data_IF_175464662565
#
_entry.id   IF_175464662565
#
_cell.length_a   1.000
_cell.length_b   1.000
_cell.length_c   1.000
_cell.angle_alpha   90.00
_cell.angle_beta   90.00
_cell.angle_gamma   90.00
#
_symmetry.space_group_name_H-M   'P 1'
#
loop_
_entity.id
_entity.type
_entity.pdbx_description
1 polymer ?
#
# COMPACT_ATOMS: atom_id res chain seq x y z
N UNK A 1 -19.79 -21.42 -18.27
CA UNK A 1 -18.80 -21.19 -18.61
C UNK A 1 -18.16 -19.85 -18.71
N UNK A 2 -17.50 -19.22 -17.74
CA UNK A 2 -16.83 -17.81 -18.01
C UNK A 2 -15.97 -16.77 -16.62
N UNK A 3 -16.23 -17.56 -15.63
CA UNK A 3 -15.68 -17.40 -14.28
C UNK A 3 -14.46 -17.85 -14.18
N UNK A 4 -14.04 -19.00 -14.73
CA UNK A 4 -12.61 -19.56 -14.65
C UNK A 4 -11.42 -18.27 -15.10
N UNK A 5 -11.81 -17.67 -15.63
CA UNK A 5 -11.18 -16.44 -17.20
C UNK A 5 -11.10 -14.67 -15.99
N UNK A 6 -11.90 -15.11 -15.13
CA UNK A 6 -12.13 -13.10 -15.05
C UNK A 6 -10.95 -13.15 -13.22
N UNK A 7 -11.13 -14.51 -12.75
CA UNK A 7 -10.34 -14.96 -11.70
C UNK A 7 -8.76 -14.52 -12.27
N UNK A 8 -8.29 -15.46 -12.86
CA UNK A 8 -6.61 -15.44 -13.52
C UNK A 8 -6.42 -14.30 -13.67
N UNK A 9 -7.20 -13.55 -14.41
CA UNK A 9 -7.23 -11.55 -14.77
C UNK A 9 -6.94 -10.61 -13.79
N UNK A 10 -7.61 -11.30 -12.25
CA UNK A 10 -7.34 -10.03 -11.34
C UNK A 10 -6.30 -10.08 -11.19
N UNK A 11 -6.12 -11.82 -10.35
CA UNK A 11 -4.53 -11.92 -9.92
C UNK A 11 -3.33 -11.69 -10.74
N UNK A 12 -3.32 -11.00 -12.39
CA UNK A 12 -3.03 -11.15 -13.08
C UNK A 12 -2.46 -9.56 -12.84
N UNK A 13 -3.54 -8.49 -12.40
CA UNK A 13 -3.10 -7.13 -12.46
C UNK A 13 -2.52 -7.19 -11.27
N UNK A 14 -2.50 -7.87 -9.94
CA UNK A 14 -2.50 -6.96 -8.94
C UNK A 14 -0.79 -7.20 -8.60
N UNK A 15 -0.15 -8.88 -9.55
CA UNK A 15 0.94 -8.75 -9.82
C UNK A 15 1.83 -7.92 -10.53
N UNK A 16 1.15 -7.20 -11.76
CA UNK A 16 1.75 -6.05 -12.62
C UNK A 16 1.52 -4.88 -11.76
N UNK A 17 0.39 -4.42 -10.99
CA UNK A 17 0.59 -3.44 -10.32
C UNK A 17 1.88 -3.55 -9.22
N UNK A 18 1.64 -4.83 -8.37
CA UNK A 18 2.83 -4.77 -7.57
C UNK A 18 4.37 -5.07 -8.33
N UNK A 19 4.28 -4.72 -9.42
CA UNK A 19 6.18 -5.11 -10.11
C UNK A 19 6.59 -3.50 -10.11
N UNK A 20 7.52 -3.28 -9.32
CA UNK A 20 8.35 -1.86 -9.14
C UNK A 20 8.58 -1.51 -10.91
N UNK A 21 9.09 -2.41 -11.47
CA UNK A 21 9.88 -1.94 -12.76
C UNK A 21 8.29 -1.72 -14.03
N UNK A 22 7.05 -2.03 -13.18
CA UNK A 22 5.60 -1.70 -14.23
C UNK A 22 5.49 -0.64 -13.88
N UNK A 23 5.44 -0.15 -12.63
CA UNK A 23 5.04 0.88 -11.80
C UNK A 23 6.01 2.22 -12.43
N UNK A 24 7.29 2.20 -12.29
CA UNK A 24 8.13 2.88 -12.95
C UNK A 24 7.99 3.46 -14.93
N UNK A 25 7.90 1.89 -15.08
CA UNK A 25 7.51 1.93 -16.70
C UNK A 25 5.71 3.18 -17.03
N UNK A 26 4.66 2.96 -16.37
CA UNK A 26 3.67 3.64 -16.32
C UNK A 26 3.96 5.19 -15.18
N UNK A 27 5.18 5.41 -14.70
CA UNK A 27 5.20 6.77 -14.36
C UNK A 27 5.91 7.61 -15.50
N UNK A 28 6.43 6.79 -16.36
CA UNK A 28 7.85 7.44 -17.14
C UNK A 28 8.99 7.03 -16.99
N UNK A 29 9.52 6.39 -15.56
CA UNK A 29 11.08 7.01 -14.83
C UNK A 29 11.52 5.43 -15.47
N UNK A 30 10.98 4.72 -16.42
CA UNK A 30 11.96 3.38 -16.39
C UNK A 30 12.83 3.38 -17.51
N UNK A 31 13.77 2.20 -17.51
CA UNK A 31 14.97 2.19 -18.31
C UNK A 31 14.37 2.18 -19.28
N UNK A 32 15.50 2.44 -20.60
CA UNK A 32 14.92 1.72 -21.84
C UNK A 32 15.18 0.49 -22.08
N UNK A 33 15.79 -0.27 -21.26
CA UNK A 33 15.73 -1.64 -21.12
C UNK A 33 14.32 -2.85 -20.02
N UNK A 34 13.95 -1.70 -19.59
CA UNK A 34 12.38 -2.06 -18.71
C UNK A 34 11.51 -1.59 -20.10
N UNK A 35 11.33 -0.47 -20.52
CA UNK A 35 10.81 -0.32 -21.28
C UNK A 35 10.22 -1.08 -22.83
N UNK A 36 11.54 -1.11 -23.02
CA UNK A 36 11.55 -2.25 -24.08
C UNK A 36 10.60 -4.04 -23.72
N UNK A 37 11.41 -4.39 -22.69
CA UNK A 37 10.50 -5.55 -21.57
C UNK A 37 9.28 -5.37 -21.75
N UNK A 38 8.15 -4.18 -21.58
CA UNK A 38 7.05 -3.57 -21.40
C UNK A 38 6.48 -4.01 -22.41
N UNK A 39 7.11 -2.79 -23.54
CA UNK A 39 6.27 -2.41 -24.83
C UNK A 39 6.84 -4.06 -25.79
N UNK A 40 7.22 -5.11 -25.52
CA UNK A 40 7.60 -6.15 -26.09
C UNK A 40 6.16 -6.97 -25.47
N UNK A 41 6.28 -7.24 -24.01
CA UNK A 41 5.06 -7.94 -23.61
C UNK A 41 3.66 -7.79 -24.24
N UNK A 42 3.31 -6.29 -24.44
CA UNK A 42 2.20 -5.32 -24.70
C UNK A 42 1.71 -6.16 -26.71
N UNK A 43 3.14 -6.64 -26.91
CA UNK A 43 2.91 -6.86 -28.73
C UNK A 43 2.59 -8.71 -28.74
N UNK A 44 2.80 -9.06 -27.78
CA UNK A 44 2.70 -10.63 -27.59
C UNK A 44 1.36 -10.82 -27.81
N UNK A 45 0.97 -10.65 -26.85
CA UNK A 45 -0.73 -11.06 -27.23
C UNK A 45 -1.89 -9.83 -26.99
N UNK A 46 -2.99 -9.80 -27.44
CA UNK A 46 -4.00 -9.29 -27.24
C UNK A 46 -4.57 -9.44 -25.74
N UNK A 47 -4.72 -10.45 -25.30
CA UNK A 47 -5.35 -9.98 -23.94
C UNK A 47 -4.54 -9.14 -22.82
N UNK A 48 -3.05 -8.84 -23.35
CA UNK A 48 -1.61 -8.22 -22.65
C UNK A 48 -2.42 -6.54 -22.65
N UNK A 49 -2.94 -5.93 -23.78
CA UNK A 49 -3.75 -4.91 -23.61
C UNK A 49 -4.64 -4.61 -23.17
N UNK A 50 -5.64 -5.70 -23.04
CA UNK A 50 -6.53 -5.62 -21.80
C UNK A 50 -6.19 -5.58 -20.56
N UNK A 51 -5.73 -5.98 -20.05
CA UNK A 51 -4.72 -6.23 -18.93
C UNK A 51 -3.87 -5.15 -18.86
N UNK A 52 -3.26 -4.10 -19.76
CA UNK A 52 -2.59 -3.47 -18.74
C UNK A 52 -3.58 -2.28 -19.07
N UNK A 53 -4.71 -1.76 -19.85
CA UNK A 53 -5.95 -0.60 -19.61
C UNK A 53 -6.29 -1.16 -18.17
N UNK A 54 -6.48 -2.14 -17.83
CA UNK A 54 -6.92 -2.02 -16.46
C UNK A 54 -6.10 -2.39 -15.44
N UNK A 55 -4.85 -2.12 -15.63
CA UNK A 55 -4.05 -1.84 -14.64
C UNK A 55 -3.31 -0.96 -14.47
N UNK A 56 -3.78 0.16 -15.71
CA UNK A 56 -3.45 1.62 -15.83
C UNK A 56 -4.67 2.35 -15.47
N UNK A 57 -5.92 1.78 -15.37
CA UNK A 57 -6.86 2.70 -14.74
C UNK A 57 -6.53 2.65 -13.05
N UNK A 58 -6.56 1.53 -12.92
CA UNK A 58 -6.41 0.87 -10.79
C UNK A 58 -4.91 1.96 -10.72
N UNK A 59 -3.84 1.64 -11.81
CA UNK A 59 -2.58 2.84 -11.19
C UNK A 59 -3.41 4.34 -11.05
N UNK A 60 -3.84 4.83 -11.92
CA UNK A 60 -4.26 6.33 -11.92
C UNK A 60 -5.48 6.35 -10.99
N UNK A 61 -6.40 5.69 -10.57
CA UNK A 61 -7.12 6.11 -9.38
C UNK A 61 -6.37 5.35 -8.31
N UNK A 62 -5.19 5.16 -7.78
CA UNK A 62 -4.49 4.70 -7.23
C UNK A 62 -3.65 6.08 -6.75
N UNK A 63 -3.15 6.57 -7.67
CA UNK A 63 -2.43 8.04 -7.68
C UNK A 63 -3.13 8.91 -7.13
N UNK A 64 -2.77 9.62 -5.86
CA UNK A 64 -3.09 10.43 -4.80
C UNK A 64 -2.61 11.69 -5.57
N UNK A 65 -3.65 12.07 -6.54
CA UNK A 65 -3.27 13.90 -6.71
C UNK A 65 -2.80 14.77 -5.87
N UNK A 66 -1.51 14.80 -5.66
CA UNK A 66 -0.92 15.67 -4.67
C UNK A 66 -1.89 17.04 -4.91
N UNK A 67 -2.76 16.72 -3.40
CA UNK A 67 -3.44 18.02 -3.31
C UNK A 67 -2.41 18.97 -3.54
N UNK A 68 -3.07 20.44 -3.45
CA UNK A 68 -2.30 21.24 -2.97
C UNK A 68 -2.76 21.34 -1.13
N UNK A 69 -1.30 21.64 -0.59
CA UNK A 69 -1.15 21.20 1.24
C UNK A 69 -1.98 22.37 1.11
N UNK A 70 -2.93 22.51 2.62
CA UNK A 70 -3.66 22.75 2.82
C UNK A 70 -2.88 24.37 3.29
N UNK A 71 -3.43 25.47 3.10
CA UNK A 71 -2.81 26.50 4.36
C UNK A 71 -2.92 26.12 5.66
N UNK A 72 -2.04 26.15 6.29
CA UNK A 72 -2.60 25.70 8.05
C UNK A 72 -3.32 26.67 8.48
N UNK A 73 -2.89 27.84 8.21
CA UNK A 73 -3.79 29.02 8.41
C UNK A 73 -5.11 29.37 8.74
N UNK A 74 -5.53 28.50 7.27
CA UNK A 74 -6.63 28.57 6.71
C UNK A 74 -7.54 27.38 7.51
N UNK A 75 -7.25 26.34 7.28
CA UNK A 75 -7.89 25.14 8.21
C UNK A 75 -8.02 25.32 9.47
N UNK A 76 -6.93 25.77 10.17
CA UNK A 76 -7.10 26.08 11.33
C UNK A 76 -8.28 27.13 11.79
N UNK A 77 -8.08 28.02 11.31
CA UNK A 77 -9.76 29.02 11.53
C UNK A 77 -10.70 28.38 11.60
N UNK A 78 -10.47 27.62 10.26
CA UNK A 78 -12.20 27.08 9.60
C UNK A 78 -12.36 25.92 11.01
N UNK A 79 -11.26 24.71 11.36
CA UNK A 79 -11.37 24.09 12.31
C UNK A 79 -11.85 25.17 13.79
N UNK A 80 -11.88 26.36 14.22
CA UNK A 80 -12.04 26.88 15.33
C UNK A 80 -13.65 27.28 14.91
N UNK A 81 -13.61 28.27 14.00
CA UNK A 81 -14.97 28.29 13.67
C UNK A 81 -16.24 27.47 13.71
N UNK A 82 -15.74 25.63 13.37
CA UNK A 82 -16.57 24.78 13.32
C UNK A 82 -16.77 24.35 14.76
N UNK A 83 -15.71 24.50 15.90
CA UNK A 83 -15.98 24.26 17.37
C UNK A 83 -16.22 25.39 17.96
N UNK A 84 -16.94 26.57 17.38
CA UNK A 84 -17.72 27.38 17.72
C UNK A 84 -16.82 28.32 19.21
N UNK A 85 -15.42 28.27 18.38
CA UNK A 85 -14.31 28.78 19.64
C UNK A 85 -13.97 30.22 18.97
N UNK A 86 -15.66 31.06 19.32
CA UNK A 86 -15.15 32.51 19.22
C UNK A 86 -13.87 32.79 19.87
N UNK A 87 -13.23 33.92 19.08
CA UNK A 87 -11.94 34.40 19.85
C UNK A 87 -12.28 35.27 21.07
N UNK A 88 -13.80 35.36 21.38
CA UNK A 88 -14.05 36.46 22.08
C UNK A 88 -14.25 35.40 23.40
N UNK A 89 -14.33 34.13 23.12
CA UNK A 89 -15.04 33.22 25.18
C UNK A 89 -13.12 32.27 25.12
N UNK A 90 -12.22 32.86 24.36
CA UNK A 90 -10.23 32.37 24.82
C UNK A 90 -10.09 33.22 26.10
N UNK A 91 -10.67 34.10 26.45
CA UNK A 91 -9.70 34.81 27.66
C UNK A 91 -10.84 34.42 29.15
N UNK A 92 -11.37 33.38 29.45
CA UNK A 92 -12.79 32.73 30.28
C UNK A 92 -12.01 31.45 30.76
N UNK A 93 -11.57 30.66 29.28
CA UNK A 93 -11.82 28.85 30.02
C UNK A 93 -9.74 28.66 30.49
N UNK A 94 -10.03 29.10 31.88
CA UNK A 94 -9.01 28.78 32.81
C UNK A 94 -9.36 27.09 33.09
N UNK A 95 -9.19 26.41 32.20
CA UNK A 95 -8.96 24.50 32.00
C UNK A 95 -7.92 25.08 33.37
N UNK A 96 -8.25 23.91 34.18
CA UNK A 96 -7.51 23.69 35.47
C UNK A 96 -6.47 22.28 34.70
N UNK A 97 -5.28 22.55 34.67
CA UNK A 97 -4.82 21.14 34.31
C UNK A 97 -4.03 20.75 35.29
N UNK A 98 -5.13 20.18 35.78
CA UNK A 98 -4.92 18.95 36.79
C UNK A 98 -5.42 17.46 36.15
N UNK A 99 -4.40 16.81 35.34
CA UNK A 99 -4.13 16.17 34.42
C UNK A 99 -3.41 15.69 35.22
N UNK A 100 -3.18 14.38 36.31
CA UNK A 100 -3.13 13.88 37.10
C UNK A 100 -2.08 12.40 35.80
N UNK A 101 -1.24 12.70 35.76
CA UNK A 101 0.05 12.20 34.46
C UNK A 101 -0.25 10.15 35.63
N UNK A 102 -1.57 9.48 35.26
CA UNK A 102 -1.32 8.22 35.49
C UNK A 102 -0.92 7.55 34.40
N UNK A 103 0.77 7.58 33.89
CA UNK A 103 1.77 7.00 33.40
C UNK A 103 0.93 5.57 33.63
N UNK A 104 0.12 5.42 32.70
CA UNK A 104 -0.51 3.75 32.12
C UNK A 104 0.71 3.19 31.58
N UNK A 105 1.46 2.48 32.19
CA UNK A 105 2.21 1.77 31.42
C UNK A 105 1.67 1.14 30.31
N UNK A 106 1.70 0.98 28.94
CA UNK A 106 1.65 0.21 28.02
C UNK A 106 2.60 -0.56 28.03
N UNK A 107 2.00 -2.01 28.89
CA UNK A 107 3.00 -3.03 28.53
C UNK A 107 2.76 -3.80 27.09
N UNK A 108 3.88 -2.95 26.16
CA UNK A 108 4.48 -3.69 24.83
C UNK A 108 4.54 -5.18 24.75
N UNK A 109 3.41 -6.05 24.75
CA UNK A 109 3.78 -7.63 24.40
C UNK A 109 4.79 -7.36 23.36
N UNK A 110 6.18 -7.39 23.33
CA UNK A 110 6.98 -8.33 22.67
C UNK A 110 6.46 -9.26 22.15
N UNK A 111 5.81 -9.90 20.59
CA UNK A 111 5.48 -10.55 20.10
C UNK A 111 6.73 -11.23 19.30
N UNK A 112 7.21 -12.39 20.25
CA UNK A 112 8.32 -13.13 19.95
C UNK A 112 8.32 -13.56 18.05
N UNK A 113 8.19 -13.09 17.23
CA UNK A 113 8.45 -13.72 15.76
C UNK A 113 9.69 -14.48 15.42
N UNK A 114 10.53 -14.47 16.35
CA UNK A 114 11.82 -15.49 15.86
C UNK A 114 11.21 -17.05 16.07
N UNK A 115 9.88 -16.87 16.80
CA UNK A 115 9.44 -18.51 16.46
C UNK A 115 8.79 -19.11 15.61
N UNK A 116 7.93 -18.00 14.20
CA UNK A 116 7.78 -18.42 13.10
C UNK A 116 8.21 -18.76 11.79
N UNK A 117 10.00 -18.15 12.19
CA UNK A 117 10.39 -18.46 10.86
C UNK A 117 11.10 -20.21 10.87
N UNK A 118 11.55 -20.62 12.01
CA UNK A 118 12.00 -21.34 12.39
C UNK A 118 11.21 -22.90 11.72
N UNK A 119 9.71 -22.72 12.13
CA UNK A 119 8.72 -23.79 11.27
C UNK A 119 9.04 -23.88 9.62
N UNK A 120 9.20 -22.42 9.34
CA UNK A 120 9.26 -22.39 7.83
C UNK A 120 10.26 -23.20 7.30
N UNK A 121 11.32 -22.92 7.60
CA UNK A 121 12.68 -23.79 7.07
C UNK A 121 12.84 -25.04 7.22
N UNK A 122 11.98 -25.68 8.14
CA UNK A 122 11.83 -27.52 8.10
C UNK A 122 10.90 -28.24 7.32
N UNK A 123 10.18 -26.74 6.92
CA UNK A 123 9.10 -27.99 5.84
C UNK A 123 9.95 -27.81 4.65
N UNK A 124 11.05 -26.85 4.19
CA UNK A 124 11.41 -27.15 3.04
C UNK A 124 12.95 -27.96 2.69
N UNK A 125 13.50 -28.40 4.15
CA UNK A 125 14.49 -29.24 4.44
C UNK A 125 13.70 -30.47 4.04
N UNK A 126 12.32 -31.17 4.49
CA UNK A 126 11.49 -32.07 4.23
C UNK A 126 11.88 -32.89 2.39
N UNK A 127 10.81 -31.61 1.96
CA UNK A 127 10.91 -31.74 0.76
C UNK A 127 11.64 -31.85 -0.37
N UNK A 128 12.66 -31.11 -0.03
CA UNK A 128 14.23 -31.41 -1.30
C UNK A 128 14.53 -33.06 -0.73
N UNK A 129 14.57 -33.67 0.79
CA UNK A 129 15.29 -35.06 0.97
C UNK A 129 13.80 -35.94 0.28
N UNK A 130 12.67 -35.48 0.65
CA UNK A 130 11.67 -36.59 -0.44
C UNK A 130 12.60 -36.60 -1.89
N UNK A 131 12.32 -35.45 -2.47
CA UNK A 131 12.93 -35.82 -4.10
C UNK A 131 14.30 -36.24 -4.12
N UNK A 132 15.27 -36.16 -3.42
CA UNK A 132 17.11 -36.75 -3.58
C UNK A 132 16.28 -38.48 -3.62
N UNK A 133 15.37 -38.77 -2.59
CA UNK A 133 15.19 -40.12 -2.03
C UNK A 133 14.44 -41.30 -3.43
N UNK A 134 13.67 -40.32 -4.48
CA UNK A 134 12.72 -40.65 -5.09
C UNK A 134 13.37 -41.21 -6.16
N UNK A 135 14.27 -39.99 -6.99
CA UNK A 135 14.81 -40.43 -7.77
C UNK A 135 16.02 -41.21 -8.21
#
# INVERSE_FOLDING_TARGET
MNQINHENTVLKIDELINDESFQRWLSGNASDAEKQKWDDWLKLENQNQKIYRAAKNVWTAAQFHPAPAPNVDDELIRLQNRLGLDSNQAAILHIPSNVENKSGGIKSKSFNWLHAAAIAAGFILAIISYQLFTS
#
